data_IF_692686283346
#
_entry.id   IF_692686283346
#
_cell.length_a   1.000
_cell.length_b   1.000
_cell.length_c   1.000
_cell.angle_alpha   90.00
_cell.angle_beta   90.00
_cell.angle_gamma   90.00
#
_symmetry.space_group_name_H-M   'P 1'
#
loop_
_entity.id
_entity.type
_entity.pdbx_description
1 polymer ?
#
# COMPACT_ATOMS: atom_id res chain seq x y z
N UNK A 1 -34.63 -7.95 18.06
CA UNK A 1 -34.04 -9.74 17.87
C UNK A 1 -32.78 -9.19 16.71
N UNK A 2 -31.11 -9.86 16.94
CA UNK A 2 -30.32 -9.41 16.27
C UNK A 2 -30.13 -10.43 14.73
N UNK A 3 -30.53 -10.25 14.05
CA UNK A 3 -30.00 -10.77 12.62
C UNK A 3 -28.72 -10.73 12.20
N UNK A 4 -27.58 -11.73 13.02
CA UNK A 4 -26.60 -11.67 11.68
C UNK A 4 -27.01 -11.82 10.79
N UNK A 5 -26.93 -11.43 9.72
CA UNK A 5 -26.65 -11.52 8.47
C UNK A 5 -25.93 -12.32 7.87
N UNK A 6 -25.72 -13.96 7.71
CA UNK A 6 -24.79 -14.73 7.29
C UNK A 6 -24.51 -13.96 5.79
N UNK A 7 -23.56 -12.70 5.53
CA UNK A 7 -22.96 -12.35 4.42
C UNK A 7 -22.54 -13.58 3.36
N UNK A 8 -23.07 -14.14 2.61
CA UNK A 8 -22.52 -15.01 1.60
C UNK A 8 -20.49 -14.82 0.95
N UNK A 9 -20.14 -15.27 0.91
CA UNK A 9 -18.50 -15.34 1.08
C UNK A 9 -18.44 -14.61 -0.59
N UNK A 10 -19.47 -15.33 -1.66
CA UNK A 10 -19.31 -14.91 -3.02
C UNK A 10 -19.78 -13.26 -3.13
N UNK A 11 -20.86 -12.89 -2.34
CA UNK A 11 -21.06 -11.79 -2.16
C UNK A 11 -19.92 -10.65 -1.23
N UNK A 12 -19.10 -11.05 -0.79
CA UNK A 12 -17.79 -10.54 0.08
C UNK A 12 -16.99 -10.39 -0.94
N UNK A 13 -16.48 -11.50 -2.19
CA UNK A 13 -15.77 -11.38 -2.69
C UNK A 13 -16.35 -10.84 -3.96
N UNK A 14 -17.24 -10.37 -4.55
CA UNK A 14 -17.81 -9.47 -5.75
C UNK A 14 -17.84 -7.89 -5.36
N UNK A 15 -18.00 -8.08 -3.46
CA UNK A 15 -17.71 -6.33 -3.51
C UNK A 15 -16.78 -5.86 -3.11
N UNK A 16 -15.69 -6.98 -2.64
CA UNK A 16 -13.82 -6.77 -2.57
C UNK A 16 -13.45 -6.48 -4.16
N UNK A 17 -13.72 -6.84 -5.31
CA UNK A 17 -13.79 -6.93 -6.96
C UNK A 17 -14.21 -5.52 -7.29
N UNK A 18 -15.24 -5.02 -7.22
CA UNK A 18 -15.91 -3.84 -7.40
C UNK A 18 -15.12 -2.96 -6.81
N UNK A 19 -14.48 -2.77 -5.02
CA UNK A 19 -14.24 -1.86 -4.96
C UNK A 19 -12.82 -1.82 -4.92
N UNK A 20 -11.94 -3.00 -5.68
CA UNK A 20 -10.64 -2.82 -6.21
C UNK A 20 -10.45 -1.76 -7.52
N UNK A 21 -11.88 -2.44 -8.43
CA UNK A 21 -11.78 -1.70 -9.45
C UNK A 21 -11.91 -0.56 -9.36
N UNK A 22 -12.79 -0.01 -8.68
CA UNK A 22 -13.00 1.18 -8.35
C UNK A 22 -11.63 2.45 -7.61
N UNK A 23 -11.39 1.53 -6.71
CA UNK A 23 -10.42 2.15 -6.47
C UNK A 23 -9.51 2.33 -8.02
N UNK A 24 -8.81 1.41 -8.59
CA UNK A 24 -8.26 1.55 -10.13
C UNK A 24 -8.53 2.74 -11.10
N UNK A 25 -9.48 2.47 -10.99
CA UNK A 25 -10.56 3.29 -11.87
C UNK A 25 -10.00 4.77 -11.47
N UNK A 26 -10.06 4.72 -9.95
CA UNK A 26 -10.03 6.35 -9.39
C UNK A 26 -8.43 6.72 -9.98
N UNK A 27 -7.50 5.96 -9.47
CA UNK A 27 -5.99 6.06 -9.45
C UNK A 27 -5.61 5.95 -10.78
N UNK A 28 -6.62 5.79 -11.87
CA UNK A 28 -6.14 5.86 -13.39
C UNK A 28 -6.84 7.55 -13.83
N UNK A 29 -7.92 7.61 -13.68
CA UNK A 29 -8.78 8.96 -13.81
C UNK A 29 -8.19 10.27 -13.58
N UNK A 30 -7.61 10.39 -12.47
CA UNK A 30 -6.64 11.35 -11.46
C UNK A 30 -5.25 11.60 -11.95
N UNK A 31 -4.49 10.56 -13.32
CA UNK A 31 -4.28 10.78 -14.16
C UNK A 31 -2.69 10.12 -13.03
N UNK A 32 -2.59 9.82 -12.51
CA UNK A 32 -1.50 9.13 -11.23
C UNK A 32 -1.83 8.02 -11.87
N UNK A 33 -1.15 7.39 -12.74
CA UNK A 33 -1.01 5.86 -13.21
C UNK A 33 0.88 6.31 -12.56
N UNK A 34 1.13 5.89 -11.19
CA UNK A 34 1.87 5.38 -10.51
C UNK A 34 2.32 4.33 -11.19
N UNK A 35 3.35 4.13 -11.50
CA UNK A 35 4.14 2.88 -12.03
C UNK A 35 4.62 2.32 -10.75
N UNK A 36 3.38 1.26 -10.33
CA UNK A 36 3.54 0.79 -8.74
C UNK A 36 4.21 -0.71 -9.02
N UNK A 37 5.15 -0.56 -10.25
CA UNK A 37 6.20 -1.14 -10.48
C UNK A 37 7.52 -1.36 -9.63
N UNK A 38 7.52 0.12 -9.34
CA UNK A 38 8.49 0.71 -8.54
C UNK A 38 7.94 1.14 -7.25
N UNK A 39 7.01 0.77 -6.33
CA UNK A 39 6.58 1.23 -5.12
C UNK A 39 6.04 0.14 -4.56
N UNK A 40 6.47 -0.04 -3.50
CA UNK A 40 6.25 -1.31 -2.52
C UNK A 40 5.70 -0.60 -1.12
N UNK A 41 4.75 -1.42 -0.84
CA UNK A 41 4.24 -1.17 0.68
C UNK A 41 5.62 -1.67 1.66
N UNK A 42 5.46 -0.75 3.02
CA UNK A 42 6.83 -0.56 4.00
C UNK A 42 6.78 -2.23 4.17
N UNK A 43 5.72 -3.39 4.18
CA UNK A 43 5.86 -4.87 4.69
C UNK A 43 6.31 -5.67 3.40
N UNK A 44 6.04 -4.80 2.50
CA UNK A 44 6.47 -5.66 1.27
C UNK A 44 8.14 -5.78 0.74
N UNK A 45 8.72 -4.22 1.19
CA UNK A 45 9.71 -4.07 1.21
C UNK A 45 10.36 -4.48 2.30
N UNK A 46 9.94 -4.29 3.62
CA UNK A 46 10.86 -5.08 4.18
C UNK A 46 11.03 -6.62 4.23
N UNK A 47 10.18 -7.48 3.58
CA UNK A 47 10.30 -9.12 2.99
C UNK A 47 11.10 -8.58 2.28
N UNK A 48 10.93 -8.10 1.20
CA UNK A 48 11.89 -8.27 -0.12
C UNK A 48 13.61 -8.23 0.12
N UNK A 49 13.39 -7.22 0.94
CA UNK A 49 15.05 -6.93 1.60
C UNK A 49 15.71 -7.47 2.84
N UNK A 50 14.47 -7.98 3.70
CA UNK A 50 14.73 -9.19 4.58
C UNK A 50 14.85 -8.03 5.72
N UNK A 51 14.13 -7.20 5.77
CA UNK A 51 14.76 -6.09 6.72
C UNK A 51 13.06 -6.22 7.74
N UNK A 52 13.08 -5.46 8.74
CA UNK A 52 11.66 -5.44 9.88
C UNK A 52 11.23 -4.04 9.20
N UNK A 53 9.91 -3.97 9.16
CA UNK A 53 9.22 -3.00 9.20
C UNK A 53 9.45 -1.26 9.98
N UNK A 54 9.67 -2.17 11.25
CA UNK A 54 10.46 -0.63 12.01
C UNK A 54 11.91 -0.24 11.47
N UNK A 55 12.93 -1.32 10.85
CA UNK A 55 13.95 -0.83 10.15
C UNK A 55 13.86 0.24 8.64
N UNK A 56 12.84 0.08 8.22
CA UNK A 56 11.82 0.32 7.25
C UNK A 56 11.48 1.89 7.45
N UNK A 57 10.95 1.63 9.00
CA UNK A 57 10.44 3.67 9.21
C UNK A 57 11.48 4.14 9.92
N UNK A 58 12.63 3.67 10.24
CA UNK A 58 13.51 4.37 11.05
C UNK A 58 14.21 5.41 10.23
N UNK A 59 14.56 4.09 8.62
CA UNK A 59 15.09 5.15 7.35
C UNK A 59 14.69 6.12 6.99
N UNK A 60 12.69 5.95 7.20
CA UNK A 60 11.92 7.12 6.23
C UNK A 60 12.92 8.73 7.19
N UNK A 61 12.57 8.18 9.03
CA UNK A 61 12.44 8.98 9.79
C UNK A 61 13.91 9.58 9.63
N UNK A 62 15.11 8.58 9.42
CA UNK A 62 16.54 9.33 9.23
C UNK A 62 16.97 9.79 8.10
N UNK A 63 16.40 9.61 6.76
CA UNK A 63 16.20 10.64 5.48
C UNK A 63 17.13 9.37 4.97
N UNK A 64 18.02 8.02 5.42
CA UNK A 64 18.00 6.88 4.47
C UNK A 64 17.15 6.60 3.02
N UNK A 65 16.04 6.58 3.40
CA UNK A 65 14.80 6.76 2.29
C UNK A 65 14.67 8.22 2.37
N UNK A 66 15.05 8.60 1.03
CA UNK A 66 14.26 10.32 0.62
C UNK A 66 13.44 10.68 0.64
N UNK A 67 12.73 11.95 1.26
CA UNK A 67 11.32 12.16 0.98
C UNK A 67 10.49 12.29 -0.24
N UNK A 68 11.61 12.28 -1.35
CA UNK A 68 10.79 11.42 -2.99
C UNK A 68 10.55 10.32 -2.86
N UNK A 69 11.08 9.55 -2.40
CA UNK A 69 11.35 7.81 -2.43
C UNK A 69 10.39 7.35 -1.30
N UNK A 70 9.30 8.33 -0.90
CA UNK A 70 8.65 7.78 0.39
C UNK A 70 7.03 8.43 -0.08
N UNK A 71 6.07 7.89 -0.13
CA UNK A 71 4.51 8.54 -0.35
C UNK A 71 3.76 7.98 1.23
N UNK A 72 3.27 9.34 1.65
CA UNK A 72 2.10 8.78 2.39
C UNK A 72 0.45 8.88 1.97
N UNK A 73 -0.39 7.49 2.00
CA UNK A 73 -1.73 8.02 0.97
C UNK A 73 -2.74 7.93 2.17
N UNK A 74 -2.81 9.37 2.36
CA UNK A 74 -3.13 9.92 4.29
C UNK A 74 -4.97 9.71 3.97
N UNK A 75 -5.31 9.11 2.87
CA UNK A 75 -6.99 8.65 2.96
C UNK A 75 -7.13 7.01 3.62
N UNK A 76 -5.66 6.14 3.50
CA UNK A 76 -5.58 4.53 4.04
C UNK A 76 -4.61 4.86 4.73
N UNK A 77 -3.62 5.77 5.37
CA UNK A 77 -3.03 5.92 6.16
C UNK A 77 -1.69 4.61 5.64
N UNK A 78 -1.56 4.38 4.32
CA UNK A 78 -0.66 3.49 3.83
C UNK A 78 0.42 4.40 3.33
N UNK A 79 1.44 3.68 3.39
CA UNK A 79 2.81 3.85 3.37
C UNK A 79 3.55 3.26 2.28
N UNK A 80 4.32 3.78 1.01
CA UNK A 80 4.64 3.00 0.02
C UNK A 80 6.02 3.78 0.13
N UNK A 81 7.41 2.70 -0.38
CA UNK A 81 8.32 3.05 -0.43
C UNK A 81 9.23 2.87 -1.61
N UNK A 82 10.03 3.63 -2.43
CA UNK A 82 10.44 3.23 -4.22
C UNK A 82 11.29 1.49 -4.01
N UNK A 83 10.80 0.78 -4.92
CA UNK A 83 11.59 -0.27 -4.68
C UNK A 83 13.19 -0.39 -5.47
N UNK A 84 13.78 0.14 -4.25
CA UNK A 84 15.18 0.56 -4.56
C UNK A 84 16.52 -0.12 -3.16
N UNK A 85 17.37 -0.71 -3.44
CA UNK A 85 18.16 -1.54 -2.45
C UNK A 85 18.60 -0.42 -1.81
N UNK A 86 18.17 0.75 -0.63
CA UNK A 86 18.42 1.71 0.50
C UNK A 86 19.67 0.83 1.37
N UNK A 87 20.54 0.98 1.50
CA UNK A 87 21.60 1.19 2.28
C UNK A 87 21.75 2.35 3.53
N UNK A 88 22.23 2.03 4.61
CA UNK A 88 22.72 2.84 5.51
C UNK A 88 24.51 2.92 5.70
#
# INVERSE_FOLDING_TARGET
>A
MKATEKVDIDTLISRADALIKEGTDFLMKEGKILELDNWLSITEYAKKYNLSTQNVSQWIRRGVISEDDYIEIGKFGKKLVRDVPYRE
#
